data_IF_066121887060
#
_entry.id   IF_066121887060
#
_cell.length_a   1.000
_cell.length_b   1.000
_cell.length_c   1.000
_cell.angle_alpha   90.00
_cell.angle_beta   90.00
_cell.angle_gamma   90.00
#
_symmetry.space_group_name_H-M   'P 1'
#
loop_
_entity.id
_entity.type
_entity.pdbx_description
1 polymer ?
#
# COMPACT_ATOMS: atom_id res chain seq x y z
N UNK A 1 -1.37 2.82 -19.48
CA UNK A 1 -1.97 4.06 -20.00
C UNK A 1 -1.24 5.02 -18.90
N UNK A 2 -1.45 6.74 -19.42
CA UNK A 2 -1.30 7.73 -18.44
C UNK A 2 -2.08 8.75 -18.23
N UNK A 3 -3.31 8.06 -17.12
CA UNK A 3 -4.29 8.87 -16.76
C UNK A 3 -4.58 9.45 -15.55
N UNK A 4 -5.18 10.60 -14.94
CA UNK A 4 -5.58 11.10 -13.30
C UNK A 4 -6.16 10.14 -12.94
N UNK A 5 -5.74 9.21 -11.64
CA UNK A 5 -6.36 8.65 -10.54
C UNK A 5 -6.90 9.16 -9.84
N UNK A 6 -7.70 9.05 -8.95
CA UNK A 6 -8.99 9.83 -8.25
C UNK A 6 -7.93 10.40 -7.18
N UNK A 7 -8.08 11.61 -6.31
CA UNK A 7 -7.60 12.42 -5.36
C UNK A 7 -7.57 11.18 -3.77
N UNK A 8 -6.14 11.39 -3.21
CA UNK A 8 -5.10 12.67 -3.57
C UNK A 8 -3.85 12.83 -4.23
N UNK A 9 -4.33 11.33 -5.19
CA UNK A 9 -3.22 11.05 -6.09
C UNK A 9 -2.51 9.89 -5.85
N UNK A 10 -1.88 9.25 -7.27
CA UNK A 10 -0.86 8.16 -7.20
C UNK A 10 -0.04 8.69 -8.21
N UNK A 11 0.67 9.78 -8.15
CA UNK A 11 1.17 9.80 -9.59
C UNK A 11 2.58 9.67 -9.77
N UNK A 12 3.32 9.01 -8.19
CA UNK A 12 4.24 7.80 -8.44
C UNK A 12 3.72 6.66 -8.70
N UNK A 13 2.14 5.63 -8.56
CA UNK A 13 2.46 4.76 -8.47
C UNK A 13 1.99 4.86 -10.07
N UNK A 14 1.21 5.72 -10.92
CA UNK A 14 1.27 5.68 -12.19
C UNK A 14 2.45 5.76 -13.44
N UNK A 15 3.08 6.49 -12.55
CA UNK A 15 4.26 6.57 -13.39
C UNK A 15 5.70 5.27 -13.10
N UNK A 16 5.29 4.77 -12.26
CA UNK A 16 6.33 3.27 -11.68
C UNK A 16 5.33 2.25 -12.72
N UNK A 17 3.96 1.96 -12.20
CA UNK A 17 3.19 1.11 -13.14
C UNK A 17 3.80 1.59 -14.87
N UNK A 18 3.63 2.48 -15.18
CA UNK A 18 3.99 2.79 -16.60
C UNK A 18 5.33 2.24 -17.18
N UNK A 19 6.36 2.60 -16.25
CA UNK A 19 7.69 2.18 -16.51
C UNK A 19 7.86 0.47 -16.56
N UNK A 20 7.04 0.18 -14.99
CA UNK A 20 7.38 -1.26 -15.44
C UNK A 20 6.23 -1.91 -16.57
N UNK A 21 5.65 -1.75 -17.00
CA UNK A 21 4.66 -2.18 -18.24
C UNK A 21 5.31 -2.01 -19.43
N UNK A 22 6.47 -0.99 -19.70
CA UNK A 22 7.70 -1.30 -21.05
C UNK A 22 8.36 -1.87 -20.49
N UNK A 23 9.16 -1.81 -19.34
CA UNK A 23 10.34 -2.73 -19.10
C UNK A 23 10.15 -3.80 -18.77
N UNK A 24 8.89 -4.38 -18.43
CA UNK A 24 8.64 -6.09 -18.21
C UNK A 24 7.29 -6.72 -19.78
N UNK A 25 8.21 -6.67 -21.01
CA UNK A 25 7.50 -7.31 -21.85
C UNK A 25 6.57 -8.64 -21.84
N UNK A 26 6.14 -9.14 -21.15
CA UNK A 26 5.65 -10.41 -20.81
C UNK A 26 4.23 -10.39 -20.36
N UNK A 27 3.16 -11.11 -21.15
CA UNK A 27 1.58 -10.92 -20.87
C UNK A 27 0.92 -9.58 -21.16
N UNK A 28 -0.26 -9.69 -20.87
CA UNK A 28 -1.17 -8.46 -20.95
C UNK A 28 -0.74 -7.65 -20.32
N UNK A 29 -1.03 -5.94 -20.33
CA UNK A 29 -0.72 -4.83 -19.71
C UNK A 29 -1.28 -4.99 -18.33
N UNK A 30 -2.58 -5.45 -18.32
CA UNK A 30 -3.44 -5.87 -16.86
C UNK A 30 -2.34 -6.93 -16.00
N UNK A 31 -1.95 -8.28 -16.74
CA UNK A 31 -0.96 -9.12 -15.80
C UNK A 31 0.79 -8.21 -15.95
N UNK A 32 1.12 -7.82 -16.52
CA UNK A 32 2.34 -7.08 -16.07
C UNK A 32 1.75 -6.14 -14.53
N UNK A 33 1.00 -5.43 -14.78
CA UNK A 33 0.57 -4.41 -13.66
C UNK A 33 0.17 -5.18 -11.78
N UNK A 34 -0.15 -6.44 -12.14
CA UNK A 34 -0.77 -8.03 -11.32
C UNK A 34 1.00 -8.19 -10.54
N UNK A 35 2.06 -8.12 -11.85
CA UNK A 35 3.21 -8.79 -11.35
C UNK A 35 4.06 -7.27 -10.95
N UNK A 36 3.65 -6.20 -11.39
CA UNK A 36 4.34 -4.81 -10.58
C UNK A 36 3.97 -4.98 -8.44
N UNK A 37 2.37 -5.37 -8.86
CA UNK A 37 2.09 -5.34 -7.28
C UNK A 37 2.59 -7.13 -6.35
N UNK A 38 2.77 -7.81 -6.93
CA UNK A 38 3.73 -8.82 -6.98
C UNK A 38 5.27 -8.52 -5.98
N UNK A 39 5.77 -7.75 -7.21
CA UNK A 39 7.48 -7.46 -6.95
C UNK A 39 7.58 -6.33 -6.16
N UNK A 40 6.67 -5.52 -6.05
CA UNK A 40 6.18 -4.73 -4.84
C UNK A 40 6.37 -5.45 -3.35
N UNK A 41 5.28 -6.35 -3.22
CA UNK A 41 5.37 -7.27 -2.22
C UNK A 41 6.34 -7.98 -1.79
N UNK A 42 6.87 -8.38 -2.44
CA UNK A 42 8.21 -9.36 -2.53
C UNK A 42 9.08 -8.18 -1.65
N UNK A 43 9.42 -7.13 -2.44
CA UNK A 43 10.36 -6.01 -1.37
C UNK A 43 10.08 -5.84 -0.40
N UNK A 44 8.45 -5.58 -0.09
CA UNK A 44 8.22 -4.96 1.00
C UNK A 44 8.41 -6.18 2.53
N UNK A 45 7.99 -7.49 1.92
CA UNK A 45 8.39 -8.76 2.65
C UNK A 45 9.90 -8.80 2.86
N UNK A 46 10.77 -8.35 2.02
CA UNK A 46 12.40 -8.25 2.33
C UNK A 46 12.65 -6.93 3.10
N UNK A 47 12.12 -6.01 3.35
CA UNK A 47 12.67 -5.03 4.15
C UNK A 47 11.89 -5.31 4.94
N UNK A 48 11.07 -5.74 5.64
CA UNK A 48 10.65 -6.38 6.61
C UNK A 48 11.22 -7.32 7.51
N UNK A 49 12.08 -7.86 6.68
CA UNK A 49 13.03 -9.24 7.17
C UNK A 49 14.21 -8.31 7.62
N UNK A 50 14.85 -7.02 6.49
CA UNK A 50 16.16 -6.44 6.54
C UNK A 50 16.11 -5.53 8.06
N UNK A 51 14.53 -5.12 8.57
CA UNK A 51 14.55 -4.32 9.69
C UNK A 51 14.79 -4.90 11.00
N UNK A 52 14.47 -5.77 11.50
CA UNK A 52 15.44 -6.59 12.73
C UNK A 52 16.27 -7.31 12.51
N UNK A 53 16.49 -7.22 11.13
CA UNK A 53 18.48 -7.61 10.91
C UNK A 53 19.32 -6.27 11.52
N UNK A 54 18.81 -5.37 10.93
CA UNK A 54 19.37 -3.97 11.68
C UNK A 54 19.39 -3.63 13.14
N UNK A 55 18.77 -5.18 13.85
CA UNK A 55 18.48 -4.97 15.58
C UNK A 55 19.59 -5.99 16.03
N UNK A 56 19.35 -7.34 15.58
CA UNK A 56 20.28 -8.16 16.19
C UNK A 56 20.99 -8.97 15.13
N UNK A 57 22.04 -10.19 15.49
CA UNK A 57 22.59 -10.42 14.41
C UNK A 57 22.30 -12.12 14.49
N UNK A 58 20.78 -12.36 14.66
CA UNK A 58 20.38 -13.87 14.14
C UNK A 58 19.53 -13.46 13.24
N UNK A 59 19.18 -14.73 12.62
CA UNK A 59 18.72 -15.16 11.24
C UNK A 59 17.27 -15.25 11.74
N UNK A 60 16.73 -15.67 12.72
CA UNK A 60 15.30 -16.35 13.09
C UNK A 60 14.51 -14.94 13.74
N UNK A 61 14.80 -13.94 13.98
CA UNK A 61 13.52 -12.87 14.17
C UNK A 61 13.56 -12.11 13.10
N UNK A 62 14.70 -11.93 12.21
CA UNK A 62 13.97 -11.80 10.72
C UNK A 62 13.03 -12.40 9.69
N UNK A 63 13.54 -13.08 9.77
CA UNK A 63 12.99 -14.46 8.88
C UNK A 63 11.50 -14.50 9.62
N UNK A 64 11.18 -14.78 10.77
CA UNK A 64 10.33 -14.83 11.14
C UNK A 64 8.84 -13.20 10.89
N UNK A 65 9.71 -12.23 11.26
CA UNK A 65 8.88 -11.24 10.52
C UNK A 65 8.42 -11.17 9.55
N UNK A 66 9.27 -11.62 8.60
CA UNK A 66 9.34 -11.46 7.27
C UNK A 66 7.97 -12.46 6.85
N UNK A 67 8.22 -13.96 7.06
CA UNK A 67 6.97 -14.59 7.08
C UNK A 67 6.04 -14.32 7.71
N UNK A 68 5.71 -13.69 8.96
CA UNK A 68 4.35 -13.16 9.75
C UNK A 68 3.74 -12.32 8.22
N UNK A 69 4.72 -11.38 7.69
CA UNK A 69 4.27 -10.32 6.86
C UNK A 69 3.66 -11.19 5.96
N UNK A 70 4.54 -11.69 4.79
CA UNK A 70 3.96 -12.68 3.75
C UNK A 70 2.61 -13.50 3.89
N UNK A 71 2.47 -13.78 5.22
CA UNK A 71 1.57 -15.10 5.61
C UNK A 71 0.33 -14.35 6.22
N UNK A 72 0.24 -12.90 6.22
CA UNK A 72 -1.08 -11.96 6.36
C UNK A 72 -1.88 -12.00 5.15
N UNK A 73 -2.76 -12.27 5.26
CA UNK A 73 -4.06 -12.12 4.33
C UNK A 73 -4.07 -11.23 3.37
N UNK A 74 -4.45 -9.96 4.42
CA UNK A 74 -4.35 -8.65 3.80
C UNK A 74 -3.65 -7.80 3.02
N UNK A 75 -2.13 -8.59 3.30
CA UNK A 75 -1.01 -8.13 2.74
C UNK A 75 -0.82 -8.94 1.18
N UNK A 76 -1.19 -9.81 1.59
CA UNK A 76 -1.15 -10.77 0.27
C UNK A 76 -2.39 -11.11 -0.38
N UNK A 77 -3.55 -10.48 -0.19
CA UNK A 77 -4.18 -10.51 -0.86
C UNK A 77 -4.08 -9.09 -2.47
N UNK A 78 -3.03 -7.94 -1.34
CA UNK A 78 -2.93 -6.75 -2.21
C UNK A 78 -1.99 -6.76 -3.19
N UNK A 79 -0.98 -7.68 -2.68
CA UNK A 79 0.29 -8.45 -3.62
C UNK A 79 -0.28 -8.93 -4.61
N UNK A 80 -1.58 -9.71 -4.87
CA UNK A 80 -1.78 -10.75 -6.08
C UNK A 80 -2.20 -9.78 -7.43
N UNK A 81 -3.16 -8.68 -6.93
CA UNK A 81 -3.24 -8.01 -8.23
C UNK A 81 -3.11 -6.35 -8.38
N UNK A 82 -3.25 -5.99 -9.63
CA UNK A 82 -3.27 -4.41 -9.20
C UNK A 82 -3.96 -3.61 -8.30
N UNK A 83 -2.78 -2.95 -7.05
CA UNK A 83 -3.45 -2.56 -6.18
C UNK A 83 -2.24 -1.06 -5.73
N UNK A 84 -2.63 -0.01 -5.60
CA UNK A 84 -1.55 0.61 -5.73
C UNK A 84 -1.38 0.85 -3.61
N UNK A 85 -2.01 0.29 -3.09
CA UNK A 85 -1.82 0.42 -1.74
C UNK A 85 -0.52 -0.66 -1.03
N UNK A 86 -0.16 -1.69 -1.89
CA UNK A 86 0.63 -2.55 -2.24
C UNK A 86 2.01 -1.49 -1.78
N UNK A 87 2.09 -0.55 -2.59
CA UNK A 87 3.18 0.41 -3.01
C UNK A 87 3.39 1.29 -1.90
N UNK A 88 2.22 1.57 -1.18
CA UNK A 88 2.40 1.97 0.03
C UNK A 88 2.81 1.81 1.39
N UNK A 89 2.53 0.05 1.28
CA UNK A 89 3.13 -0.91 2.59
C UNK A 89 5.03 -0.98 2.23
N UNK A 90 4.84 -1.42 0.47
CA UNK A 90 6.76 -1.41 -0.09
C UNK A 90 7.25 -0.11 0.65
N UNK A 91 6.98 1.02 0.37
CA UNK A 91 7.57 2.38 0.55
C UNK A 91 7.53 2.47 2.08
N UNK A 92 6.51 2.35 3.12
CA UNK A 92 6.74 2.18 4.16
C UNK A 92 7.80 1.11 4.98
N UNK A 93 7.74 0.15 5.08
CA UNK A 93 8.61 -0.90 4.75
C UNK A 93 9.90 -0.37 4.75
N UNK A 94 10.12 0.21 3.14
CA UNK A 94 11.70 0.93 3.17
C UNK A 94 11.41 2.13 4.03
N UNK A 95 10.99 2.97 4.40
CA UNK A 95 11.02 3.72 5.41
C UNK A 95 11.49 3.12 6.77
N UNK A 96 10.81 2.28 7.07
CA UNK A 96 11.57 1.90 8.71
C UNK A 96 12.69 1.11 8.61
N UNK A 97 12.81 0.51 7.17
CA UNK A 97 14.32 -0.15 7.30
C UNK A 97 15.33 0.57 6.71
N UNK A 98 15.57 1.89 6.10
CA UNK A 98 16.43 2.78 5.64
C UNK A 98 16.90 3.38 6.83
N UNK A 99 16.10 3.55 7.75
CA UNK A 99 15.86 4.54 9.34
C UNK A 99 16.83 3.78 10.21
N UNK A 100 16.75 2.46 10.84
CA UNK A 100 17.09 1.51 11.25
C UNK A 100 18.60 1.39 10.75
N UNK A 101 18.46 0.91 9.76
CA UNK A 101 20.33 1.45 8.53
C UNK A 101 20.91 2.51 9.20
N UNK A 102 20.18 3.29 8.94
CA UNK A 102 21.09 4.43 9.13
C UNK A 102 21.10 4.94 10.95
N UNK A 103 20.93 4.29 11.82
CA UNK A 103 20.74 4.24 13.16
C UNK A 103 22.17 3.84 13.19
N UNK A 104 22.21 2.47 12.54
CA UNK A 104 23.32 0.89 13.22
C UNK A 104 24.38 1.42 12.08
N UNK A 105 24.58 1.89 11.20
CA UNK A 105 25.63 2.83 10.81
C UNK A 105 26.47 4.12 10.33
N UNK A 106 25.39 4.98 11.13
CA UNK A 106 25.54 6.27 10.96
C UNK A 106 25.78 6.78 9.81
N UNK A 107 25.89 6.26 8.42
CA UNK A 107 26.18 6.26 6.93
C UNK A 107 24.73 7.42 6.56
N UNK A 108 25.12 8.72 6.43
CA UNK A 108 23.94 9.56 5.93
C UNK A 108 23.96 9.43 4.54
N UNK A 109 23.83 8.68 3.84
CA UNK A 109 23.20 7.97 2.61
C UNK A 109 21.99 7.20 2.82
N UNK A 110 22.16 6.69 3.38
CA UNK A 110 20.81 6.21 4.21
C UNK A 110 19.80 6.97 4.57
N UNK A 111 20.38 8.51 5.24
CA UNK A 111 19.18 8.81 5.26
C UNK A 111 18.54 9.72 4.02
N UNK A 112 19.74 10.17 2.93
CA UNK A 112 19.33 10.76 1.70
C UNK A 112 18.59 9.89 1.08
N UNK A 113 18.76 8.25 1.33
CA UNK A 113 17.56 7.49 0.32
C UNK A 113 16.22 7.54 1.08
N UNK A 114 16.37 7.69 2.22
CA UNK A 114 15.26 7.60 3.05
C UNK A 114 14.35 8.79 2.39
N UNK A 115 15.19 10.16 2.59
CA UNK A 115 14.17 11.43 2.01
C UNK A 115 13.64 11.11 0.63
N UNK A 116 14.55 10.46 -0.43
CA UNK A 116 13.84 10.18 -1.78
C UNK A 116 12.70 9.39 -1.88
N UNK A 117 12.64 8.92 -0.88
CA UNK A 117 12.05 7.23 -0.81
C UNK A 117 10.17 8.41 0.12
N UNK A 118 10.98 9.31 0.81
CA UNK A 118 9.93 10.17 1.47
C UNK A 118 9.26 11.16 1.09
N UNK A 119 9.71 11.44 -0.34
CA UNK A 119 9.59 12.53 -1.39
C UNK A 119 8.59 11.54 -2.23
N UNK A 120 8.95 10.53 -2.50
CA UNK A 120 8.32 9.51 -3.53
C UNK A 120 6.76 9.00 -2.60
N UNK A 121 7.04 8.89 -1.74
CA UNK A 121 5.30 8.77 -0.75
C UNK A 121 4.86 9.94 -1.17
N UNK A 122 5.32 10.84 -0.49
CA UNK A 122 4.37 12.10 -0.64
C UNK A 122 3.88 12.48 -1.84
N UNK A 123 3.74 11.92 -2.92
CA UNK A 123 3.50 11.62 -4.44
C UNK A 123 2.49 10.50 -4.70
N UNK A 124 1.98 9.80 -3.82
CA UNK A 124 1.36 8.65 -3.82
C UNK A 124 -0.08 8.70 -2.90
N UNK A 125 -0.39 7.93 -2.25
CA UNK A 125 -1.57 8.52 -1.19
C UNK A 125 -0.88 9.03 0.26
N UNK A 126 -1.64 10.18 0.81
CA UNK A 126 -1.49 10.98 2.34
C UNK A 126 -1.13 9.61 3.52
N UNK A 127 -1.78 8.46 3.21
CA UNK A 127 -1.61 7.26 4.22
C UNK A 127 -0.42 7.44 5.00
N UNK A 128 0.85 7.41 3.62
CA UNK A 128 2.28 7.00 3.69
C UNK A 128 2.97 8.46 4.62
N UNK A 129 2.54 9.62 4.84
CA UNK A 129 2.72 10.60 5.12
C UNK A 129 2.28 10.18 6.96
N UNK A 130 1.45 9.46 7.01
CA UNK A 130 0.99 9.63 8.94
C UNK A 130 2.28 8.82 9.41
N UNK A 131 3.21 8.07 9.05
CA UNK A 131 4.17 7.94 9.42
C UNK A 131 5.44 9.33 10.07
N UNK A 132 5.43 10.42 9.19
CA UNK A 132 6.12 11.71 9.34
C UNK A 132 6.35 11.61 11.13
N UNK A 133 5.18 11.97 11.84
CA UNK A 133 5.75 12.03 13.30
C UNK A 133 6.68 11.22 13.98
N UNK A 134 6.68 9.71 13.39
CA UNK A 134 7.33 8.73 14.28
C UNK A 134 8.84 8.90 13.55
N UNK A 135 9.08 9.52 12.49
CA UNK A 135 9.98 9.69 11.69
C UNK A 135 10.91 10.48 12.24
N UNK A 136 10.34 12.01 12.82
CA UNK A 136 10.40 13.39 12.91
C UNK A 136 11.28 12.91 15.00
N UNK A 137 10.23 11.98 15.74
CA UNK A 137 10.57 11.60 16.70
C UNK A 137 11.89 10.59 16.89
N UNK A 138 11.85 9.82 15.56
CA UNK A 138 12.82 8.84 15.79
C UNK A 138 14.68 9.83 15.50
N UNK A 139 14.61 10.41 14.62
CA UNK A 139 15.53 11.11 13.95
C UNK A 139 16.18 12.04 15.45
N UNK A 140 15.51 12.78 16.28
CA UNK A 140 15.45 13.67 17.03
C UNK A 140 15.87 12.55 18.20
N UNK A 141 15.65 11.55 18.23
CA UNK A 141 15.84 10.13 19.85
C UNK A 141 17.78 10.08 18.90
N UNK A 142 17.64 9.83 17.96
CA UNK A 142 19.03 9.03 17.11
C UNK A 142 19.95 10.25 17.42
N UNK A 143 19.91 11.28 16.60
CA UNK A 143 20.92 12.46 16.71
C UNK A 143 20.14 13.68 16.82
N UNK A 144 20.49 14.11 18.52
CA UNK A 144 19.10 15.43 18.75
C UNK A 144 19.98 16.67 18.12
N UNK A 145 21.15 17.17 17.86
CA UNK A 145 21.76 18.00 17.10
C UNK A 145 21.39 18.43 15.75
N UNK A 146 20.74 17.29 14.83
CA UNK A 146 21.12 17.39 13.89
C UNK A 146 20.23 18.32 12.74
N UNK A 147 19.19 18.58 13.55
CA UNK A 147 18.50 19.83 13.07
C UNK A 147 19.53 21.59 13.00
N UNK A 148 20.95 21.29 13.60
CA UNK A 148 21.45 22.36 13.81
C UNK A 148 22.78 22.33 12.91
N UNK A 149 22.58 21.08 12.34
CA UNK A 149 23.55 20.64 11.27
C UNK A 149 22.88 20.68 9.95
N UNK A 150 22.64 21.63 9.59
CA UNK A 150 21.72 22.13 8.21
C UNK A 150 22.58 21.82 7.55
N UNK A 151 23.84 22.12 7.10
CA UNK A 151 25.12 21.39 5.95
C UNK A 151 24.36 19.83 5.92
N UNK A 152 24.24 18.99 6.64
CA UNK A 152 24.25 17.86 6.73
C UNK A 152 22.75 17.34 6.31
N UNK A 153 21.97 18.12 6.20
CA UNK A 153 20.30 18.02 5.73
C UNK A 153 20.44 18.22 4.08
N UNK A 154 21.03 18.86 3.60
CA UNK A 154 21.07 19.87 2.28
C UNK A 154 21.00 18.26 1.03
N UNK A 155 22.14 17.06 1.46
CA UNK A 155 21.39 15.70 0.63
C UNK A 155 20.30 15.09 0.67
N UNK A 156 19.38 15.00 2.57
CA UNK A 156 18.44 15.11 2.64
C UNK A 156 17.53 15.97 1.47
N UNK A 157 17.33 16.59 1.94
CA UNK A 157 16.45 18.27 1.22
C UNK A 157 16.65 17.90 -0.32
N UNK A 158 17.70 17.82 -1.00
CA UNK A 158 17.70 17.48 -1.93
C UNK A 158 17.23 16.42 -2.81
N UNK A 159 16.69 14.82 -1.93
CA UNK A 159 16.72 14.12 -2.68
C UNK A 159 15.51 13.75 -1.61
N UNK A 160 14.88 14.32 -1.13
CA UNK A 160 13.61 14.81 -0.81
C UNK A 160 12.70 15.42 -2.03
N UNK A 161 12.89 16.71 -2.47
CA UNK A 161 12.37 17.57 -3.87
C UNK A 161 12.88 16.38 -4.65
N UNK A 162 13.96 15.52 -4.91
CA UNK A 162 14.22 14.43 -5.71
C UNK A 162 12.82 13.67 -6.16
N UNK A 163 12.50 12.90 -4.52
CA UNK A 163 10.80 12.18 -4.79
C UNK A 163 10.27 13.01 -4.91
N UNK A 164 9.80 14.46 -4.51
CA UNK A 164 8.54 14.80 -5.56
C UNK A 164 8.36 15.06 -6.70
N UNK A 165 9.54 15.38 -7.58
CA UNK A 165 9.57 15.21 -9.09
C UNK A 165 7.96 14.63 -9.63
N UNK A 166 7.57 12.84 -9.33
CA UNK A 166 6.38 12.92 -9.74
C UNK A 166 5.47 13.68 -9.84
N UNK A 167 5.17 14.77 -8.88
CA UNK A 167 4.19 15.58 -8.90
C UNK A 167 4.08 16.49 -10.38
N UNK A 168 5.12 16.15 -10.83
CA UNK A 168 5.23 17.22 -12.16
C UNK A 168 4.19 16.58 -13.05
N UNK A 169 4.11 15.47 -13.16
CA UNK A 169 3.44 14.72 -14.04
C UNK A 169 1.36 15.17 -14.06
N UNK A 170 1.44 16.22 -13.10
CA UNK A 170 -0.23 16.45 -12.84
C UNK A 170 -0.56 17.50 -13.72
N UNK A 171 0.56 18.73 -13.25
CA UNK A 171 0.38 19.88 -14.93
C UNK A 171 0.51 19.67 -16.01
N UNK A 172 1.44 18.61 -16.48
CA UNK A 172 1.74 18.01 -17.73
C UNK A 172 0.91 17.51 -18.68
N UNK A 173 0.28 16.77 -17.68
CA UNK A 173 -0.85 15.19 -17.88
C UNK A 173 -1.92 15.87 -18.39
N UNK A 174 -2.57 16.53 -16.92
CA UNK A 174 -3.90 16.49 -16.86
C UNK A 174 -4.34 17.30 -18.29
N UNK A 175 -4.32 18.40 -18.63
CA UNK A 175 -4.81 19.05 -19.89
C UNK A 175 -5.37 18.05 -21.02
N UNK A 176 -4.69 16.88 -21.34
CA UNK A 176 -4.55 15.78 -22.38
C UNK A 176 -4.98 14.49 -21.88
N UNK A 177 -5.36 14.13 -21.03
CA UNK A 177 -5.25 12.58 -19.94
C UNK A 177 -6.66 12.40 -20.65
N UNK A 178 -6.49 10.89 -20.67
CA UNK A 178 -7.72 10.50 -20.83
C UNK A 178 -8.94 10.65 -20.35
N UNK A 179 -8.54 10.37 -19.17
CA UNK A 179 -9.41 10.71 -17.73
C UNK A 179 -8.87 10.92 -16.66
N UNK A 180 -9.97 11.18 -15.77
CA UNK A 180 -9.96 12.59 -14.40
C UNK A 180 -9.65 13.90 -14.72
N UNK A 181 -9.58 14.78 -13.80
CA UNK A 181 -9.43 16.00 -13.48
C UNK A 181 -8.27 16.43 -14.89
N UNK A 182 -9.22 17.81 -15.65
CA UNK A 182 -8.51 18.67 -16.60
C UNK A 182 -7.93 19.95 -16.26
N UNK A 183 -7.66 20.32 -14.74
CA UNK A 183 -7.26 21.48 -14.56
C UNK A 183 -6.37 21.54 -13.75
N UNK A 184 -5.91 20.42 -13.40
CA UNK A 184 -4.40 20.61 -12.55
C UNK A 184 -3.26 21.38 -13.27
N UNK A 185 -3.15 22.00 -14.07
CA UNK A 185 -2.38 23.01 -14.70
C UNK A 185 -1.98 24.61 -13.71
N UNK A 186 -3.90 24.16 -13.16
CA UNK A 186 -3.74 25.99 -12.44
C UNK A 186 -3.10 25.19 -11.08
N UNK A 187 -2.77 26.27 -10.12
CA UNK A 187 -2.63 26.03 -8.69
C UNK A 187 -3.68 25.47 -7.98
N UNK A 188 -5.05 25.96 -8.14
CA UNK A 188 -6.26 25.43 -7.28
C UNK A 188 -6.63 24.38 -7.69
N UNK A 189 -6.34 24.01 -8.99
CA UNK A 189 -6.88 22.81 -9.74
C UNK A 189 -6.06 21.17 -8.93
N UNK A 190 -4.76 21.61 -9.23
CA UNK A 190 -3.84 20.75 -8.63
C UNK A 190 -3.55 20.68 -6.78
N UNK A 191 -3.90 22.07 -5.92
CA UNK A 191 -3.79 21.63 -4.85
C UNK A 191 -5.23 21.27 -4.50
N UNK A 192 -5.98 21.21 -5.13
CA UNK A 192 -7.52 20.38 -4.73
C UNK A 192 -7.66 19.37 -4.71
N UNK A 193 -6.48 18.43 -5.44
CA UNK A 193 -6.54 17.16 -6.14
C UNK A 193 -4.99 16.56 -5.08
N UNK A 194 -4.22 16.84 -4.96
CA UNK A 194 -2.81 16.59 -4.34
C UNK A 194 -3.28 16.83 -2.51
N UNK A 195 -4.36 17.69 -1.85
CA UNK A 195 -4.84 17.69 -0.65
C UNK A 195 -6.16 16.88 -0.56
N UNK A 196 -6.93 16.30 -1.43
CA UNK A 196 -7.96 15.56 -1.96
C UNK A 196 -9.29 16.47 -1.00
N UNK A 197 -9.70 17.90 -0.96
CA UNK A 197 -10.01 18.34 -0.38
C UNK A 197 -11.64 17.80 -0.45
N UNK A 198 -11.83 16.91 -1.70
CA UNK A 198 -12.97 16.46 -2.09
C UNK A 198 -13.36 15.16 -0.95
N UNK A 199 -12.51 14.31 -0.63
CA UNK A 199 -12.33 13.76 0.41
C UNK A 199 -12.43 13.77 2.17
N UNK A 200 -12.71 15.05 2.41
CA UNK A 200 -12.82 15.53 3.77
C UNK A 200 -13.99 14.93 4.51
N UNK A 201 -14.68 14.44 3.85
CA UNK A 201 -16.32 14.39 4.46
C UNK A 201 -15.44 12.70 5.16
N UNK A 202 -14.61 11.69 4.67
CA UNK A 202 -14.38 10.60 5.27
C UNK A 202 -13.52 10.43 6.32
N UNK A 203 -12.58 12.10 7.09
CA UNK A 203 -12.04 11.96 8.13
C UNK A 203 -13.07 12.76 9.29
N UNK A 204 -12.29 11.95 10.26
CA UNK A 204 -13.51 11.98 11.75
C UNK A 204 -14.28 12.03 11.39
N UNK A 205 -15.11 10.44 10.94
CA UNK A 205 -16.41 10.21 10.88
C UNK A 205 -16.60 9.50 12.00
N UNK A 206 -15.87 9.19 13.26
CA UNK A 206 -16.42 8.12 14.01
C UNK A 206 -16.53 9.17 15.29
N UNK A 207 -17.06 9.16 16.26
CA UNK A 207 -17.08 9.48 17.57
C UNK A 207 -16.45 8.80 18.90
N UNK A 208 -16.30 9.22 20.46
CA UNK A 208 -16.00 8.61 21.28
C UNK A 208 -16.72 7.11 21.31
N UNK A 209 -17.73 7.34 21.05
CA UNK A 209 -19.01 5.77 21.28
C UNK A 209 -18.87 5.18 19.93
N UNK A 210 -18.54 4.86 19.07
CA UNK A 210 -18.01 4.13 18.23
C UNK A 210 -16.57 3.41 18.83
N UNK A 211 -15.81 4.07 19.23
CA UNK A 211 -14.48 3.43 19.44
C UNK A 211 -14.38 1.76 20.13
N UNK A 212 -15.23 1.56 20.97
CA UNK A 212 -15.59 0.23 21.43
C UNK A 212 -15.38 -0.72 20.51
N UNK A 213 -16.27 -0.46 19.23
CA UNK A 213 -16.76 -1.21 17.71
C UNK A 213 -15.23 -1.01 17.40
N UNK A 214 -14.89 0.23 16.96
CA UNK A 214 -13.50 0.00 16.25
C UNK A 214 -12.35 -1.12 16.63
N UNK A 215 -12.40 -0.60 18.57
CA UNK A 215 -10.86 -1.71 18.72
C UNK A 215 -11.51 -2.96 18.36
N UNK A 216 -12.70 -3.68 18.69
CA UNK A 216 -13.49 -4.61 18.57
C UNK A 216 -13.05 -4.86 16.64
N UNK A 217 -13.53 -3.84 15.99
CA UNK A 217 -13.09 -4.69 14.54
C UNK A 217 -11.44 -4.39 14.65
N UNK A 218 -10.95 -3.63 14.94
CA UNK A 218 -9.09 -3.63 14.73
C UNK A 218 -8.51 -5.21 15.39
N UNK A 219 -8.96 -5.46 16.39
CA UNK A 219 -9.00 -7.07 17.26
C UNK A 219 -8.83 -7.83 16.25
N UNK A 220 -10.59 -8.03 15.36
CA UNK A 220 -10.87 -8.95 14.49
C UNK A 220 -10.08 -8.87 13.29
N UNK A 221 -9.34 -7.81 12.89
CA UNK A 221 -8.54 -7.67 11.40
C UNK A 221 -7.13 -8.03 11.80
N UNK A 222 -6.62 -7.64 13.39
CA UNK A 222 -5.08 -7.87 13.59
C UNK A 222 -5.44 -9.58 13.76
N UNK A 223 -6.60 -10.38 14.51
CA UNK A 223 -6.64 -11.33 14.18
C UNK A 223 -6.42 -12.74 12.87
N UNK A 224 -7.11 -11.43 12.07
CA UNK A 224 -7.16 -11.90 10.52
C UNK A 224 -5.51 -12.23 10.09
N UNK A 225 -4.87 -10.98 10.36
CA UNK A 225 -3.00 -11.29 10.06
C UNK A 225 -2.54 -12.23 10.33
N UNK A 226 -2.26 -11.68 11.96
CA UNK A 226 -2.01 -12.40 12.51
C UNK A 226 -2.11 -13.96 13.70
N UNK A 227 -2.30 -15.20 13.95
CA UNK A 227 -2.26 -15.93 15.09
C UNK A 227 -2.12 -15.61 16.29
N UNK A 228 -2.59 -16.11 17.46
CA UNK A 228 -2.84 -15.72 18.93
C UNK A 228 -1.32 -15.50 19.21
N UNK A 229 -0.44 -16.68 19.03
CA UNK A 229 0.85 -16.63 19.36
C UNK A 229 1.61 -15.49 18.14
N UNK A 230 1.52 -15.20 17.74
CA UNK A 230 2.15 -13.83 16.72
C UNK A 230 2.19 -12.66 17.21
N UNK A 231 0.66 -12.90 18.17
CA UNK A 231 0.30 -11.38 18.41
C UNK A 231 0.95 -11.24 19.84
N UNK A 232 1.09 -12.21 20.36
CA UNK A 232 1.67 -12.84 21.93
C UNK A 232 3.35 -12.52 21.75
N UNK A 233 4.18 -12.64 20.54
CA UNK A 233 5.13 -12.14 19.57
C UNK A 233 5.31 -10.84 19.93
N UNK A 234 4.49 -10.15 19.13
CA UNK A 234 4.38 -8.72 19.23
C UNK A 234 4.12 -7.89 20.75
N UNK A 235 3.68 -8.54 21.18
CA UNK A 235 3.78 -8.13 22.87
C UNK A 235 5.42 -7.87 23.54
N UNK A 236 5.38 -9.11 23.16
CA UNK A 236 6.77 -9.74 23.94
C UNK A 236 7.71 -8.85 23.28
N UNK A 237 7.84 -8.54 21.91
CA UNK A 237 8.72 -7.54 20.99
C UNK A 237 7.97 -6.06 21.62
N UNK A 238 7.58 -5.43 21.60
CA UNK A 238 7.18 -4.59 21.98
C UNK A 238 8.23 -4.16 23.13
N UNK A 239 7.50 -5.26 24.09
CA UNK A 239 8.78 -5.43 25.72
C UNK A 239 9.68 -4.72 25.82
N UNK A 240 10.86 -5.94 24.65
CA UNK A 240 12.18 -5.93 24.20
C UNK A 240 12.92 -5.13 23.85
N UNK A 241 11.63 -4.17 22.84
CA UNK A 241 12.52 -3.18 22.42
C UNK A 241 12.46 -1.75 23.38
N UNK A 242 11.51 -1.82 24.08
CA UNK A 242 11.23 -0.49 25.10
C UNK A 242 12.51 -0.62 26.21
N UNK A 243 12.84 -2.01 26.44
CA UNK A 243 13.80 -2.58 27.37
C UNK A 243 15.00 -2.23 26.82
N UNK A 244 15.35 -2.48 25.67
CA UNK A 244 16.95 -3.25 25.12
C UNK A 244 17.21 -1.77 24.04
N UNK A 245 16.02 -2.01 23.01
CA UNK A 245 16.30 -0.56 22.25
C UNK A 245 14.89 0.20 21.65
N UNK A 246 15.77 1.61 22.68
CA UNK A 246 14.30 2.65 23.28
C UNK A 246 14.20 3.27 21.68
N UNK A 247 14.98 3.43 20.83
CA UNK A 247 14.80 4.20 19.68
C UNK A 247 14.13 3.96 18.96
N UNK A 248 14.21 2.45 18.19
CA UNK A 248 13.71 1.86 17.45
C UNK A 248 12.35 1.36 17.97
N UNK A 249 12.22 1.28 19.41
CA UNK A 249 10.47 0.89 20.26
C UNK A 249 10.07 2.63 20.08
N UNK A 250 10.70 3.55 19.81
CA UNK A 250 9.96 4.91 19.45
C UNK A 250 9.20 5.02 18.28
N UNK A 251 10.62 4.46 17.54
CA UNK A 251 10.29 4.63 15.78
C UNK A 251 8.76 3.70 15.43
N UNK A 252 9.02 2.61 15.72
CA UNK A 252 7.72 1.53 15.67
C UNK A 252 6.73 1.52 16.47
N UNK A 253 6.42 1.81 17.63
CA UNK A 253 5.37 2.17 18.33
C UNK A 253 4.88 3.86 17.90
N UNK A 254 5.21 4.22 17.80
CA UNK A 254 5.07 6.15 16.90
C UNK A 254 4.14 5.34 15.87
N UNK A 255 4.98 4.87 14.95
CA UNK A 255 4.52 4.48 13.91
C UNK A 255 3.24 4.02 13.68
N UNK A 256 2.97 2.82 14.16
CA UNK A 256 1.72 2.07 14.38
C UNK A 256 0.50 2.81 15.20
N UNK A 257 1.03 3.61 16.49
CA UNK A 257 0.06 4.50 16.68
C UNK A 257 -0.31 5.62 16.15
N UNK A 258 0.28 6.06 14.91
CA UNK A 258 -0.34 7.33 14.25
C UNK A 258 -1.07 6.95 12.78
N UNK A 259 -1.02 5.24 12.27
CA UNK A 259 -1.42 5.23 11.55
C UNK A 259 -2.92 4.18 11.54
N UNK A 260 -2.76 3.86 13.17
CA UNK A 260 -4.41 3.26 13.89
C UNK A 260 -4.79 4.28 14.34
N UNK A 261 -4.41 5.49 14.64
CA UNK A 261 -5.24 6.52 14.82
C UNK A 261 -5.76 7.13 13.58
N UNK A 262 -4.67 7.68 12.68
CA UNK A 262 -5.67 8.04 11.56
C UNK A 262 -6.77 7.15 10.80
N UNK A 263 -6.41 5.53 11.15
CA UNK A 263 -7.27 4.47 10.60
C UNK A 263 -8.88 4.71 11.30
N UNK A 264 -8.49 4.68 13.01
CA UNK A 264 -9.24 4.93 13.60
C UNK A 264 -10.75 5.85 13.45
N UNK A 265 -10.02 7.25 12.69
CA UNK A 265 -10.69 8.23 12.33
C UNK A 265 -11.01 8.30 11.31
N UNK A 266 -10.72 7.19 10.09
CA UNK A 266 -11.55 7.20 8.96
C UNK A 266 -12.22 6.02 8.39
N UNK A 267 -13.42 6.79 6.90
CA UNK A 267 -13.84 5.46 6.57
C UNK A 267 -13.52 4.68 5.19
N UNK A 268 -12.03 5.13 4.74
CA UNK A 268 -11.59 4.95 3.44
C UNK A 268 -10.75 4.10 3.55
N UNK A 269 -11.06 2.64 2.97
CA UNK A 269 -9.96 1.66 2.45
C UNK A 269 -9.22 1.09 3.60
N UNK A 270 -10.07 0.75 4.94
CA UNK A 270 -9.14 0.39 6.12
C UNK A 270 -8.66 -0.75 5.91
N UNK A 271 -8.52 -2.04 5.29
CA UNK A 271 -7.68 -3.05 5.06
C UNK A 271 -6.80 -2.46 4.45
N UNK A 272 -6.36 -1.50 3.18
CA UNK A 272 -5.48 -0.95 2.53
C UNK A 272 -4.76 0.05 3.43
N UNK A 273 -5.06 0.85 4.42
CA UNK A 273 -4.70 1.53 5.60
C UNK A 273 -3.41 0.89 6.40
N UNK A 274 -4.60 -0.71 6.43
CA UNK A 274 -3.78 -1.42 7.76
C UNK A 274 -2.40 -1.95 7.00
N UNK A 275 -2.08 -1.87 6.10
CA UNK A 275 -0.96 -2.25 5.46
C UNK A 275 0.27 -2.05 6.05
N UNK A 276 0.55 -0.59 6.08
CA UNK A 276 1.76 0.17 6.68
C UNK A 276 1.62 -0.33 8.17
N UNK A 277 1.00 -0.47 9.36
CA UNK A 277 1.30 -0.63 10.49
C UNK A 277 1.07 -2.25 10.84
N UNK A 278 1.01 -3.30 10.12
CA UNK A 278 0.92 -4.73 10.33
C UNK A 278 2.46 -5.35 9.90
N UNK A 279 3.32 -4.23 8.67
CA UNK A 279 4.53 -4.45 8.42
C UNK A 279 5.33 -3.52 9.34
N UNK A 280 4.55 -2.73 10.14
CA UNK A 280 5.88 -2.49 11.63
C UNK A 280 5.40 -3.56 12.77
N UNK A 281 4.52 -3.90 13.10
CA UNK A 281 3.92 -4.94 13.72
C UNK A 281 4.48 -6.28 13.49
N UNK A 282 5.09 -6.63 12.34
CA UNK A 282 5.56 -7.72 12.13
C UNK A 282 6.91 -7.84 12.53
N UNK A 283 7.83 -6.90 11.90
CA UNK A 283 9.42 -6.28 12.53
C UNK A 283 8.89 -6.08 13.71
N UNK A 284 8.04 -5.52 14.83
CA UNK A 284 7.76 -6.43 16.26
C UNK A 284 7.74 -6.98 16.71
N UNK A 285 7.10 -8.34 15.99
CA UNK A 285 7.04 -9.60 15.93
C UNK A 285 8.12 -10.66 15.91
N UNK A 286 8.47 -10.50 15.31
CA UNK A 286 10.57 -10.90 14.99
C UNK A 286 11.32 -10.42 16.52
N UNK A 287 11.09 -9.42 17.24
CA UNK A 287 11.82 -8.67 18.11
C UNK A 287 11.30 -9.69 18.96
N UNK A 288 10.20 -9.86 19.17
CA UNK A 288 9.48 -11.01 20.23
C UNK A 288 10.53 -11.74 20.12
N UNK A 289 10.35 -12.93 19.14
CA UNK A 289 11.75 -14.16 19.32
C UNK A 289 13.22 -13.91 19.14
N UNK A 290 13.54 -12.32 19.19
CA UNK A 290 14.69 -12.25 19.71
C UNK A 290 14.66 -12.24 20.95
N UNK A 291 13.81 -11.67 21.85
CA UNK A 291 13.40 -11.96 23.21
C UNK A 291 13.27 -13.58 23.71
N UNK A 292 13.12 -14.20 23.43
CA UNK A 292 12.99 -15.40 23.36
C UNK A 292 13.82 -16.22 23.24
N UNK A 293 14.67 -16.14 21.93
CA UNK A 293 16.17 -16.42 21.96
C UNK A 293 17.24 -16.01 22.96
N UNK A 294 16.92 -14.90 22.77
CA UNK A 294 17.94 -14.39 24.62
C UNK A 294 17.89 -14.92 25.31
N UNK A 295 16.38 -15.60 25.94
CA UNK A 295 16.12 -16.21 27.34
C UNK A 295 16.34 -17.77 27.16
N UNK A 296 16.50 -18.26 26.25
CA UNK A 296 17.06 -19.74 25.88
C UNK A 296 17.94 -20.25 25.30
N UNK A 297 19.41 -19.95 25.84
CA UNK A 297 20.79 -20.49 25.07
C UNK A 297 20.65 -21.34 24.07
N UNK A 298 20.38 -21.22 23.25
CA UNK A 298 19.75 -21.90 21.71
C UNK A 298 21.13 -22.36 21.67
N UNK A 299 21.42 -23.66 22.50
CA UNK A 299 22.74 -24.62 21.92
C UNK A 299 21.94 -26.18 22.24
N UNK A 300 21.07 -26.28 23.14
CA UNK A 300 20.75 -27.63 23.33
C UNK A 300 19.15 -28.27 22.92
N UNK A 301 18.04 -27.19 22.50
CA UNK A 301 16.64 -27.11 22.12
C UNK A 301 16.79 -26.58 20.44
N UNK A 302 17.42 -25.85 19.88
CA UNK A 302 17.48 -24.80 18.59
C UNK A 302 16.78 -25.35 17.70
N UNK A 303 16.74 -26.52 17.11
CA UNK A 303 15.83 -27.26 15.87
C UNK A 303 14.82 -27.02 15.98
N UNK A 304 13.83 -27.61 16.90
CA UNK A 304 12.57 -27.80 17.28
C UNK A 304 12.00 -26.53 18.01
N UNK A 305 12.26 -25.61 18.41
CA UNK A 305 11.72 -24.37 18.69
C UNK A 305 11.92 -23.85 17.60
N UNK A 306 12.90 -23.74 17.03
CA UNK A 306 13.12 -22.40 15.36
C UNK A 306 12.08 -23.06 14.38
N UNK A 307 11.75 -24.78 14.43
CA UNK A 307 10.95 -25.23 13.29
C UNK A 307 9.43 -24.73 14.16
N UNK A 308 9.37 -25.00 15.63
CA UNK A 308 8.04 -24.84 15.74
C UNK A 308 7.36 -23.25 16.15
N UNK A 309 8.67 -22.41 15.65
CA UNK A 309 8.27 -20.81 15.61
C UNK A 309 7.86 -20.29 14.06
N UNK A 310 8.41 -20.96 13.16
CA UNK A 310 8.78 -20.84 12.06
C UNK A 310 7.64 -21.54 11.39
N UNK A 311 7.21 -22.57 12.06
CA UNK A 311 5.77 -23.67 11.70
C UNK A 311 4.59 -22.26 11.74
N UNK A 312 4.38 -21.63 12.74
CA UNK A 312 3.35 -20.81 12.81
C UNK A 312 2.61 -20.17 11.79
N UNK A 313 3.56 -19.17 10.91
CA UNK A 313 3.09 -18.33 10.03
C UNK A 313 3.28 -19.14 8.65
N UNK A 314 3.99 -20.46 8.49
CA UNK A 314 3.46 -21.15 7.47
C UNK A 314 2.02 -21.91 7.13
N UNK A 315 2.28 -22.63 8.38
CA UNK A 315 0.88 -23.48 8.77
C UNK A 315 -0.10 -22.54 8.76
N UNK A 316 -0.49 -20.89 8.58
CA UNK A 316 -1.08 -20.00 8.66
C UNK A 316 -1.67 -20.01 6.97
N UNK A 317 -0.23 -19.52 6.45
CA UNK A 317 -0.30 -19.16 4.90
C UNK A 317 -0.91 -20.49 4.43
N UNK A 318 -0.41 -21.68 4.71
CA UNK A 318 -1.15 -23.10 4.07
C UNK A 318 -2.56 -23.23 4.12
N UNK A 319 -2.94 -22.99 5.32
CA UNK A 319 -4.59 -22.99 6.04
C UNK A 319 -5.15 -21.97 4.91
N UNK A 320 -4.33 -20.52 5.01
CA UNK A 320 -5.46 -19.70 4.09
C UNK A 320 -5.62 -20.19 2.78
N UNK A 321 -4.15 -20.57 1.91
CA UNK A 321 -4.58 -20.95 0.34
C UNK A 321 -5.22 -22.09 0.60
N UNK A 322 -5.53 -23.11 1.63
CA UNK A 322 -6.66 -24.32 1.45
C UNK A 322 -7.89 -23.78 1.23
N UNK A 323 -7.78 -22.81 1.91
CA UNK A 323 -9.54 -22.45 2.28
C UNK A 323 -10.01 -20.69 1.22
N UNK A 324 -9.21 -20.69 0.84
CA UNK A 324 -9.05 -19.24 -0.17
C UNK A 324 -9.16 -19.70 -1.80
N UNK A 325 -10.14 -18.53 -2.08
CA UNK A 325 -10.60 -19.03 -3.85
C UNK A 325 -9.29 -18.50 -4.32
N UNK A 326 -9.11 -19.46 -5.54
CA UNK A 326 -8.12 -19.26 -6.66
C UNK A 326 -8.34 -18.35 -7.20
N UNK A 327 -7.91 -17.49 -7.64
CA UNK A 327 -8.18 -16.42 -8.76
C UNK A 327 -7.32 -16.41 -9.55
N UNK A 328 -6.01 -17.30 -10.16
CA UNK A 328 -5.42 -17.92 -11.24
C UNK A 328 -5.89 -17.72 -12.50
N UNK A 329 -7.29 -18.37 -12.75
CA UNK A 329 -7.97 -18.39 -13.80
C UNK A 329 -9.08 -17.48 -13.70
N UNK A 330 -8.93 -16.62 -13.17
CA UNK A 330 -10.49 -16.07 -12.68
C UNK A 330 -10.44 -14.55 -14.40
N UNK A 331 -11.21 -14.77 -15.27
CA UNK A 331 -11.73 -14.50 -16.72
C UNK A 331 -12.82 -13.78 -16.35
N UNK A 332 -13.54 -13.52 -15.89
CA UNK A 332 -14.95 -12.81 -15.44
C UNK A 332 -15.20 -11.53 -16.37
N UNK A 333 -13.57 -10.47 -16.25
CA UNK A 333 -13.69 -9.03 -16.81
C UNK A 333 -13.72 -9.63 -18.35
N UNK A 334 -12.59 -10.22 -19.37
CA UNK A 334 -12.66 -10.61 -20.17
C UNK A 334 -13.68 -11.64 -20.64
N UNK A 335 -14.59 -12.13 -20.24
CA UNK A 335 -15.86 -12.37 -20.68
C UNK A 335 -16.73 -11.76 -20.67
N UNK A 336 -17.01 -10.75 -20.30
CA UNK A 336 -17.68 -9.37 -19.68
C UNK A 336 -17.64 -8.87 -21.36
N UNK A 337 -16.54 -8.40 -21.73
CA UNK A 337 -15.61 -8.01 -23.00
C UNK A 337 -16.41 -8.28 -24.35
N UNK A 338 -15.80 -10.11 -24.02
CA UNK A 338 -15.91 -10.31 -25.16
C UNK A 338 -17.59 -10.68 -25.92
N UNK A 339 -18.60 -10.72 -24.52
CA UNK A 339 -19.65 -10.70 -24.66
C UNK A 339 -20.39 -9.71 -25.38
N UNK A 340 -19.86 -8.57 -24.70
CA UNK A 340 -20.22 -7.12 -25.30
C UNK A 340 -19.66 -7.33 -26.66
N UNK A 341 -18.71 -7.29 -27.08
CA UNK A 341 -18.28 -7.55 -28.40
C UNK A 341 -19.04 -7.97 -29.38
N UNK A 342 -18.98 -9.47 -29.09
CA UNK A 342 -20.10 -10.80 -29.63
C UNK A 342 -21.34 -9.66 -29.92
N UNK A 343 -22.22 -9.18 -28.66
CA UNK A 343 -23.59 -8.71 -29.11
C UNK A 343 -23.91 -7.06 -29.80
N UNK A 344 -22.52 -6.67 -29.74
CA UNK A 344 -22.56 -5.03 -30.19
C UNK A 344 -21.78 -4.79 -31.41
N UNK A 345 -20.95 -5.64 -31.65
CA UNK A 345 -19.35 -5.38 -32.42
C UNK A 345 -20.12 -5.33 -33.79
N UNK A 346 -20.13 -4.30 -34.97
CA UNK A 346 -20.08 -3.99 -35.88
C UNK A 346 -21.99 -4.66 -36.52
N UNK A 347 -22.83 -4.48 -35.42
CA UNK A 347 -24.26 -4.59 -35.85
C UNK A 347 -24.58 -3.07 -35.73
N UNK A 348 -24.44 -1.85 -35.95
CA UNK A 348 -25.11 -0.50 -36.11
C UNK A 348 -26.32 -0.62 -35.23
N UNK A 349 -26.45 -1.21 -33.83
CA UNK A 349 -27.48 -1.70 -33.27
C UNK A 349 -28.16 -0.09 -32.73
N UNK A 350 -26.91 1.01 -32.13
CA UNK A 350 -27.26 2.65 -31.53
C UNK A 350 -27.61 2.13 -30.31
N UNK A 351 -27.27 1.36 -29.98
CA UNK A 351 -27.47 0.95 -28.34
C UNK A 351 -26.61 1.75 -27.15
N UNK A 352 -27.64 1.67 -26.08
CA UNK A 352 -26.92 3.00 -24.93
C UNK A 352 -26.92 1.97 -24.29
N UNK A 353 -25.69 1.52 -23.39
CA UNK A 353 -24.96 0.65 -22.52
C UNK A 353 -25.06 1.75 -21.19
N UNK A 354 -26.87 1.10 -19.90
CA UNK A 354 -26.02 1.89 -18.86
C UNK A 354 -25.29 0.70 -17.92
N UNK A 355 -24.80 0.98 -17.16
CA UNK A 355 -23.56 0.27 -16.53
C UNK A 355 -22.72 0.85 -15.07
N UNK A 356 -22.89 0.41 -14.29
CA UNK A 356 -22.00 0.36 -13.02
C UNK A 356 -20.61 0.89 -13.56
N UNK A 357 -19.39 0.96 -12.32
CA UNK A 357 -18.24 1.22 -12.54
C UNK A 357 -17.48 0.35 -12.82
N UNK A 358 -17.91 -1.18 -12.29
CA UNK A 358 -17.05 -2.37 -11.92
C UNK A 358 -17.35 -2.83 -13.06
N UNK A 359 -18.43 -2.79 -13.77
CA UNK A 359 -18.68 -3.16 -15.78
C UNK A 359 -17.65 -2.69 -16.44
N UNK A 360 -17.64 -1.27 -16.66
CA UNK A 360 -16.88 -0.56 -17.03
C UNK A 360 -15.57 -0.54 -17.39
N UNK A 361 -15.58 -0.43 -16.35
CA UNK A 361 -13.84 -0.56 -15.65
C UNK A 361 -13.17 -1.33 -16.68
N UNK A 362 -13.25 -2.38 -16.46
CA UNK A 362 -12.90 -3.23 -17.19
C UNK A 362 -12.66 -3.19 -19.20
N UNK A 363 -14.35 -3.03 -19.30
CA UNK A 363 -14.16 -2.39 -20.79
C UNK A 363 -13.17 -1.53 -21.28
N UNK A 364 -12.96 -0.44 -20.66
CA UNK A 364 -12.13 1.06 -21.20
C UNK A 364 -11.15 0.33 -20.72
N UNK A 365 -10.44 -0.44 -19.58
CA UNK A 365 -9.48 -0.48 -19.76
C UNK A 365 -9.05 -2.17 -20.96
N UNK A 366 -9.62 -2.55 -21.29
CA UNK A 366 -9.70 -3.15 -22.69
C UNK A 366 -9.28 -2.58 -23.52
N UNK A 367 -10.02 -1.61 -24.17
CA UNK A 367 -10.37 -0.60 -25.31
C UNK A 367 -9.00 -0.43 -25.09
N UNK A 368 -8.14 0.90 -23.78
CA UNK A 368 -7.57 1.67 -23.83
C UNK A 368 -5.90 0.49 -24.31
N UNK A 369 -6.14 -0.84 -23.67
CA UNK A 369 -4.72 -1.19 -23.77
C UNK A 369 -4.87 -2.31 -24.69
N UNK A 370 -5.66 -2.58 -25.91
CA UNK A 370 -5.38 -3.14 -27.11
C UNK A 370 -5.19 -2.16 -27.93
N UNK A 371 -5.66 -0.62 -27.62
CA UNK A 371 -5.74 0.48 -28.91
C UNK A 371 -7.10 0.07 -29.77
N UNK A 372 -7.72 -0.41 -29.08
CA UNK A 372 -9.57 -0.32 -29.60
C UNK A 372 -10.15 0.72 -29.28
N UNK A 373 -11.57 1.08 -29.78
CA UNK A 373 -12.45 1.73 -29.91
C UNK A 373 -14.30 1.62 -30.31
N UNK A 374 -15.01 1.39 -29.31
CA UNK A 374 -16.12 1.03 -29.84
C UNK A 374 -16.88 2.04 -30.83
N UNK A 375 -17.35 1.68 -31.57
CA UNK A 375 -17.84 2.85 -32.51
C UNK A 375 -18.91 3.19 -31.87
N UNK A 376 -19.59 4.51 -31.64
CA UNK A 376 -20.76 4.15 -31.39
C UNK A 376 -22.16 4.21 -31.89
N UNK A 377 -22.19 3.70 -33.07
CA UNK A 377 -23.11 3.38 -34.10
C UNK A 377 -23.15 1.90 -33.37
N UNK A 378 -22.80 1.39 -32.91
CA UNK A 378 -22.96 0.04 -32.36
C UNK A 378 -23.56 -0.39 -30.98
N UNK A 379 -22.35 0.73 -29.80
CA UNK A 379 -23.12 0.77 -28.88
C UNK A 379 -22.30 2.18 -27.81
N UNK A 380 -23.13 2.75 -26.99
CA UNK A 380 -22.70 3.75 -26.43
C UNK A 380 -22.67 3.87 -24.56
N UNK A 381 -21.78 3.21 -24.31
CA UNK A 381 -21.48 3.22 -23.00
C UNK A 381 -21.72 4.51 -22.18
N UNK A 382 -22.38 4.38 -20.78
CA UNK A 382 -23.01 5.62 -20.04
C UNK A 382 -22.61 5.13 -18.64
N UNK A 383 -22.05 5.63 -17.65
CA UNK A 383 -21.67 5.70 -16.65
C UNK A 383 -22.83 5.90 -15.55
N UNK A 384 -23.65 5.05 -14.52
CA UNK A 384 -24.34 5.18 -13.88
C UNK A 384 -23.72 5.38 -12.41
N UNK A 385 -24.30 6.61 -11.66
CA UNK A 385 -23.35 6.41 -10.43
C UNK A 385 -24.38 7.09 -9.70
N UNK A 386 -23.98 7.55 -8.49
CA UNK A 386 -25.15 8.09 -7.37
C UNK A 386 -25.54 9.46 -8.02
N UNK A 387 -24.93 10.43 -8.74
CA UNK A 387 -25.64 11.69 -9.20
C UNK A 387 -26.31 12.00 -10.22
N UNK A 388 -26.06 10.19 -10.99
CA UNK A 388 -27.00 9.99 -12.22
C UNK A 388 -27.70 8.25 -12.36
N UNK A 389 -28.92 8.32 -10.82
CA UNK A 389 -29.33 7.01 -10.73
C UNK A 389 -29.85 6.34 -12.28
N UNK A 390 -29.94 5.02 -11.58
CA UNK A 390 -30.86 4.36 -12.90
C UNK A 390 -32.42 4.63 -13.53
N UNK A 391 -32.85 4.66 -12.80
CA UNK A 391 -34.41 4.91 -13.52
C UNK A 391 -34.06 6.34 -14.31
N UNK A 392 -33.56 7.71 -13.39
CA UNK A 392 -33.19 8.73 -14.61
C UNK A 392 -32.64 8.77 -15.74
N UNK A 393 -31.74 7.89 -16.29
CA UNK A 393 -30.51 7.88 -17.07
C UNK A 393 -31.19 6.86 -17.72
N UNK A 394 -32.38 5.78 -17.46
CA UNK A 394 -33.08 4.54 -18.49
C UNK A 394 -34.18 5.79 -19.15
N UNK A 395 -34.69 6.60 -18.23
CA UNK A 395 -36.14 7.26 -18.82
C UNK A 395 -35.28 8.50 -19.81
N UNK A 396 -34.16 9.12 -19.86
CA UNK A 396 -33.42 9.69 -20.72
C UNK A 396 -32.82 9.02 -22.09
N UNK A 397 -33.02 7.79 -22.33
CA UNK A 397 -32.59 7.39 -22.94
C UNK A 397 -33.29 5.83 -24.10
N UNK A 398 -34.66 6.48 -23.30
CA UNK A 398 -35.80 5.73 -23.75
C UNK A 398 -37.17 6.34 -24.83
N UNK A 399 -36.67 7.71 -24.32
CA UNK A 399 -37.63 8.72 -24.91
C UNK A 399 -36.80 9.40 -26.06
#
# INVERSE_FOLDING_TARGET
>A
MLGIAHPPGYAFYTLLAKVWQTVVPIGTVAFRTNLLAAAVGAWAVTAVYLAPAELTPGWLPPLFAALSLAAAPDFWQHAIHANAHIVSGGLAATHLWLLLRWQRTADDRYLTAFAVMLGLAATHPPITLMGLPAYGIFLLAVRPPLLRQWRRLLWPAGGFLLGLTPLLYYPLRSPSAPFGPTDMRTWAGFWRHVTAQGLRVNLFHFGWADQWDRAVVFWSLLRLQFPILTIGFIVAGAVYLARRAPRPALLLGTFVAAHLLFTLNTVQDVMAYLLLPFAALSVVAGMGVQALVERFTVRRLAPAVCSLVLLLPTLRGAADLRQGVALRDFTAADEWVADLEAHFGGQGRGAVLLSDWEHLTPLWVHLYTAGEHLAPEDVRPVYISTSTPWAESVWQHIE
#
